data_IF_922007862849
#
_entry.id   IF_922007862849
#
_cell.length_a   1.000
_cell.length_b   1.000
_cell.length_c   1.000
_cell.angle_alpha   90.00
_cell.angle_beta   90.00
_cell.angle_gamma   90.00
#
_symmetry.space_group_name_H-M   'P 1'
#
loop_
_entity.id
_entity.type
_entity.pdbx_description
1 polymer ?
#
# COMPACT_ATOMS: atom_id res chain seq x y z
N UNK A 1 4.12 22.42 -9.61
CA UNK A 1 3.02 21.82 -8.84
C UNK A 1 3.36 20.02 -8.17
N UNK A 2 2.96 20.65 -6.40
CA UNK A 2 3.36 20.16 -6.33
C UNK A 2 1.93 19.58 -5.60
N UNK A 3 1.00 18.95 -6.19
CA UNK A 3 -0.29 18.24 -5.70
C UNK A 3 -0.39 17.49 -4.49
N UNK A 4 -0.39 18.30 -3.20
CA UNK A 4 -0.58 17.76 -1.87
C UNK A 4 -2.36 16.18 -1.94
N UNK A 5 -2.36 15.22 -2.63
CA UNK A 5 -3.06 14.12 -2.79
C UNK A 5 -3.72 14.55 -1.65
N UNK A 6 -3.34 14.44 -0.32
CA UNK A 6 -3.89 14.67 0.96
C UNK A 6 -4.83 15.52 1.08
N UNK A 7 -4.43 16.81 0.54
CA UNK A 7 -5.62 18.05 0.80
C UNK A 7 -6.64 17.66 -0.26
N UNK A 8 -6.34 17.25 -1.48
CA UNK A 8 -7.68 17.24 -2.48
C UNK A 8 -8.36 15.99 -2.08
N UNK A 9 -7.89 15.10 -1.74
CA UNK A 9 -9.14 13.87 -1.38
C UNK A 9 -9.66 14.43 -0.41
N UNK A 10 -8.86 15.44 0.72
CA UNK A 10 -10.10 16.14 1.83
C UNK A 10 -11.18 16.58 1.35
N UNK A 11 -11.03 17.60 0.15
CA UNK A 11 -11.92 18.53 -0.84
C UNK A 11 -12.88 17.87 -1.76
N UNK A 12 -12.60 16.88 -1.61
CA UNK A 12 -13.91 15.57 -2.75
C UNK A 12 -14.29 15.04 -1.33
N UNK A 13 -14.19 14.80 -0.05
CA UNK A 13 -14.75 13.89 0.59
C UNK A 13 -13.98 12.31 0.53
N UNK A 14 -13.03 12.08 0.22
CA UNK A 14 -13.18 10.40 0.02
C UNK A 14 -12.03 9.88 1.36
N UNK A 15 -12.83 8.56 1.12
CA UNK A 15 -11.89 8.21 2.82
C UNK A 15 -10.95 7.33 2.29
N UNK A 16 -10.43 6.64 0.99
CA UNK A 16 -9.17 5.70 0.74
C UNK A 16 -8.37 6.63 -0.54
N UNK A 17 -7.45 6.37 -0.04
CA UNK A 17 -6.57 6.78 -1.23
C UNK A 17 -6.00 5.85 -1.96
N UNK A 18 -5.68 5.34 -2.91
CA UNK A 18 -5.15 4.43 -3.65
C UNK A 18 -4.12 4.50 -4.98
N UNK A 19 -2.99 5.38 -4.40
CA UNK A 19 -2.04 5.43 -5.34
C UNK A 19 -0.95 4.37 -5.62
N UNK A 20 -0.44 4.37 -7.06
CA UNK A 20 0.57 3.73 -7.54
C UNK A 20 1.61 3.20 -6.50
N UNK A 21 2.30 2.04 -6.53
CA UNK A 21 3.13 1.55 -5.24
C UNK A 21 4.77 2.29 -5.68
N UNK A 22 4.83 2.14 -6.82
CA UNK A 22 6.45 3.09 -7.18
C UNK A 22 5.99 3.99 -8.21
N UNK A 23 7.14 4.66 -8.37
CA UNK A 23 7.82 5.82 -9.26
C UNK A 23 9.34 5.68 -9.51
N UNK A 24 9.91 5.24 -11.09
CA UNK A 24 8.89 4.56 -11.87
C UNK A 24 8.00 3.58 -11.67
N UNK A 25 6.79 3.67 -12.28
CA UNK A 25 6.11 2.44 -12.34
C UNK A 25 6.47 1.18 -12.62
N UNK A 26 6.25 -0.07 -11.74
CA UNK A 26 6.78 -1.12 -12.21
C UNK A 26 8.20 -1.59 -11.72
N UNK A 27 9.05 -0.97 -10.69
CA UNK A 27 10.29 -1.14 -10.06
C UNK A 27 9.61 -1.77 -8.26
N UNK A 28 10.40 -3.10 -8.61
CA UNK A 28 10.41 -3.62 -7.19
C UNK A 28 11.49 -3.29 -5.95
N UNK A 29 11.10 -3.69 -4.80
CA UNK A 29 11.82 -3.68 -3.57
C UNK A 29 13.43 -3.72 -4.14
N UNK A 30 13.64 -4.58 -4.65
CA UNK A 30 15.53 -4.72 -5.27
C UNK A 30 15.78 -3.82 -5.99
N UNK A 31 14.91 -3.45 -7.22
CA UNK A 31 15.35 -1.89 -8.14
C UNK A 31 15.98 -0.96 -7.79
N UNK A 32 17.58 -0.66 -7.78
CA UNK A 32 18.07 0.65 -7.45
C UNK A 32 17.10 1.99 -7.74
N UNK A 33 16.67 2.70 -7.44
CA UNK A 33 15.67 3.72 -7.44
C UNK A 33 14.49 3.36 -7.00
N UNK A 34 14.06 2.46 -6.17
CA UNK A 34 12.66 2.20 -5.93
C UNK A 34 12.56 3.07 -4.27
N UNK A 35 10.93 3.65 -4.78
CA UNK A 35 10.72 4.58 -3.56
C UNK A 35 9.11 4.28 -3.90
N UNK A 36 9.16 3.65 -2.25
CA UNK A 36 7.43 3.90 -2.10
C UNK A 36 6.71 5.13 -2.48
N UNK A 37 5.31 5.48 -2.73
CA UNK A 37 4.84 6.56 -3.51
C UNK A 37 3.97 6.47 -1.51
N UNK A 38 3.33 5.74 -1.30
CA UNK A 38 2.83 5.37 0.17
C UNK A 38 3.75 4.89 0.89
N UNK A 39 5.11 5.88 1.41
CA UNK A 39 5.78 5.72 2.22
C UNK A 39 5.24 6.45 3.67
N UNK A 40 5.93 5.85 4.68
CA UNK A 40 5.62 6.11 5.85
C UNK A 40 4.81 7.36 6.20
N UNK A 41 5.38 8.73 5.54
CA UNK A 41 4.97 10.30 5.80
C UNK A 41 3.67 10.39 5.00
N UNK A 42 3.39 9.46 3.79
CA UNK A 42 2.31 10.04 3.19
C UNK A 42 1.23 9.03 4.03
N UNK A 43 1.15 7.49 4.58
CA UNK A 43 0.18 7.34 5.27
C UNK A 43 0.16 8.07 6.74
N UNK A 44 0.86 8.31 7.56
CA UNK A 44 0.58 9.54 8.40
C UNK A 44 0.05 10.74 8.43
N UNK A 45 -0.25 11.46 7.11
CA UNK A 45 -0.52 12.21 7.02
C UNK A 45 -1.74 11.88 6.40
N UNK A 46 -2.33 10.79 5.87
CA UNK A 46 -3.58 10.28 5.57
C UNK A 46 -4.48 9.84 6.56
N UNK A 47 -3.54 9.04 7.44
CA UNK A 47 -4.55 9.01 8.79
C UNK A 47 -4.68 10.23 9.73
N UNK A 48 -3.43 10.70 9.95
CA UNK A 48 -3.98 11.95 10.12
C UNK A 48 -5.26 13.13 9.75
N UNK A 49 -5.33 12.69 8.43
CA UNK A 49 -6.42 13.55 7.57
C UNK A 49 -7.84 12.77 7.84
N UNK A 50 -7.97 11.70 8.59
CA UNK A 50 -8.77 10.57 8.55
C UNK A 50 -8.82 9.14 7.38
N UNK A 51 -8.23 9.24 6.53
CA UNK A 51 -8.30 8.28 5.38
C UNK A 51 -7.05 6.90 5.45
N UNK A 52 -7.79 5.93 4.77
CA UNK A 52 -6.84 4.95 4.67
C UNK A 52 -6.08 4.90 2.98
N UNK A 53 -5.17 4.21 3.05
CA UNK A 53 -4.10 4.07 2.23
C UNK A 53 -4.04 2.72 1.91
N UNK A 54 -4.44 2.52 0.35
CA UNK A 54 -3.89 1.46 -0.32
C UNK A 54 -3.40 1.12 -1.20
N UNK A 55 -2.31 0.66 -1.17
CA UNK A 55 -1.59 1.10 -2.34
C UNK A 55 -1.52 0.01 -3.45
N UNK A 56 -1.59 0.26 -5.02
CA UNK A 56 -1.43 -1.21 -6.29
C UNK A 56 -0.64 -0.78 -6.81
N UNK A 57 -0.53 -2.02 -8.07
CA UNK A 57 -0.57 -3.12 -7.53
C UNK A 57 0.56 -4.02 -6.95
N UNK A 58 0.77 -4.56 -5.99
CA UNK A 58 2.12 -5.31 -5.51
C UNK A 58 1.79 -6.74 -5.41
N UNK A 59 2.86 -7.40 -6.08
CA UNK A 59 3.12 -8.72 -6.44
C UNK A 59 4.33 -9.60 -6.12
N UNK A 60 5.25 -8.97 -5.34
CA UNK A 60 6.10 -9.25 -4.96
C UNK A 60 6.38 -9.02 -3.24
N UNK A 61 6.41 -10.24 -2.64
CA UNK A 61 6.39 -10.32 -0.58
C UNK A 61 7.83 -9.50 -0.34
N UNK A 62 8.50 -8.90 -1.14
CA UNK A 62 9.25 -7.85 -0.16
C UNK A 62 8.93 -6.50 0.00
N UNK A 63 8.13 -6.26 -1.80
CA UNK A 63 7.53 -4.79 -1.49
C UNK A 63 6.16 -4.95 -0.42
N UNK A 64 5.56 -6.10 -0.33
CA UNK A 64 4.59 -6.55 0.05
C UNK A 64 4.57 -6.03 1.86
N UNK A 65 5.59 -6.70 2.19
CA UNK A 65 6.58 -6.30 3.70
C UNK A 65 6.87 -4.88 3.86
N UNK A 66 7.70 -4.28 2.79
CA UNK A 66 8.00 -2.83 2.87
C UNK A 66 6.78 -2.05 2.98
N UNK A 67 5.44 -2.06 2.18
CA UNK A 67 4.51 -1.33 2.57
C UNK A 67 3.40 -1.64 3.31
N UNK A 68 3.66 -2.88 4.28
CA UNK A 68 2.58 -3.44 5.56
C UNK A 68 3.91 -2.23 6.78
N UNK A 69 5.26 -2.14 6.36
CA UNK A 69 5.59 -1.61 8.00
C UNK A 69 5.54 0.17 7.13
N UNK A 70 5.42 0.59 6.20
CA UNK A 70 5.13 1.93 5.78
C UNK A 70 3.82 2.53 6.33
N UNK A 71 2.82 1.37 6.93
CA UNK A 71 1.43 1.69 7.15
C UNK A 71 0.17 1.63 6.76
N UNK A 72 0.76 1.20 5.54
CA UNK A 72 -0.62 0.76 4.60
C UNK A 72 -1.92 -0.23 5.28
N UNK A 73 -2.75 0.30 4.90
CA UNK A 73 -4.19 0.16 5.77
C UNK A 73 -4.34 -1.05 4.79
N UNK A 74 -4.08 -1.48 3.47
CA UNK A 74 -4.68 -2.45 2.91
C UNK A 74 -3.47 -2.49 1.26
N UNK A 75 -3.32 -3.61 0.68
CA UNK A 75 -2.71 -3.93 -0.85
C UNK A 75 -3.71 -4.48 -1.43
N UNK A 76 -3.49 -4.04 -2.95
CA UNK A 76 -4.43 -4.30 -3.69
C UNK A 76 -2.90 -5.20 -4.43
N UNK A 77 -3.49 -7.15 -4.72
CA UNK A 77 -2.50 -7.69 -5.21
C UNK A 77 -3.23 -8.67 -5.79
N UNK A 78 -2.73 -8.92 -7.39
CA UNK A 78 -2.88 -10.07 -8.18
C UNK A 78 -2.72 -11.31 -7.59
N UNK A 79 -1.95 -11.46 -6.03
CA UNK A 79 -1.74 -12.58 -5.60
C UNK A 79 -2.02 -12.97 -4.32
N UNK A 80 -3.34 -13.10 -3.90
CA UNK A 80 -4.15 -12.13 -2.74
C UNK A 80 -3.17 -13.53 -1.56
N UNK A 81 -2.83 -15.03 -1.92
CA UNK A 81 -2.44 -15.96 -1.22
C UNK A 81 -1.25 -15.88 -0.70
N UNK A 82 -0.21 -15.19 -1.79
CA UNK A 82 1.20 -14.65 -1.56
C UNK A 82 1.05 -13.38 -0.59
N UNK A 83 0.12 -12.57 -0.20
CA UNK A 83 -0.05 -11.45 0.27
C UNK A 83 -0.26 -12.45 2.09
N UNK A 84 -1.08 -13.31 2.53
CA UNK A 84 -1.67 -13.52 3.05
C UNK A 84 -0.53 -14.59 3.82
N UNK A 85 0.34 -14.87 2.97
CA UNK A 85 1.82 -15.89 3.65
C UNK A 85 2.51 -14.77 4.59
N UNK A 86 2.79 -13.82 3.58
CA UNK A 86 3.60 -12.36 3.93
C UNK A 86 2.72 -11.92 5.71
N UNK A 87 1.77 -11.68 5.32
CA UNK A 87 0.86 -11.25 6.92
C UNK A 87 1.43 -12.55 7.66
N UNK A 88 0.70 -13.91 7.91
CA UNK A 88 0.99 -14.92 8.71
C UNK A 88 2.37 -14.66 9.19
N UNK A 89 3.99 -14.39 8.43
CA UNK A 89 5.31 -14.45 8.68
C UNK A 89 5.24 -13.64 10.08
N UNK A 90 4.40 -12.34 9.60
CA UNK A 90 4.40 -11.17 10.00
C UNK A 90 3.51 -11.11 11.74
N UNK A 91 2.74 -12.38 11.99
CA UNK A 91 1.76 -12.28 13.41
C UNK A 91 0.61 -11.54 12.71
N UNK A 92 0.01 -11.11 11.45
CA UNK A 92 -0.63 -10.38 11.84
C UNK A 92 -2.05 -10.97 11.50
N UNK A 93 -3.36 -10.27 11.80
CA UNK A 93 -4.78 -10.89 11.41
C UNK A 93 -5.12 -11.16 10.16
N UNK A 94 -5.12 -12.45 9.76
CA UNK A 94 -5.51 -12.64 8.51
C UNK A 94 -6.53 -12.60 8.00
N UNK A 95 -7.00 -12.04 6.45
CA UNK A 95 -8.35 -12.16 5.96
C UNK A 95 -8.94 -13.07 5.60
N UNK A 96 -9.79 -13.79 5.36
CA UNK A 96 -10.94 -14.17 5.41
C UNK A 96 -10.24 -15.12 3.96
N UNK A 97 -9.72 -16.03 4.09
CA UNK A 97 -9.27 -16.91 2.79
C UNK A 97 -10.62 -17.33 2.07
N UNK A 98 -9.92 -17.01 0.77
CA UNK A 98 -10.70 -17.30 -0.43
C UNK A 98 -10.17 -18.61 -1.27
N UNK A 99 -11.08 -19.18 -1.81
CA UNK A 99 -10.17 -20.30 -2.78
C UNK A 99 -10.18 -19.85 -4.21
N UNK A 100 -8.99 -20.03 -4.57
CA UNK A 100 -8.91 -19.95 -5.95
C UNK A 100 -10.12 -20.34 -6.90
N UNK A 101 -10.76 -19.67 -7.69
CA UNK A 101 -11.94 -21.07 -8.95
C UNK A 101 -10.95 -21.25 -9.90
#
# INVERSE_FOLDING_TARGET
MGGDIVKAARQLNVSVLSPGYSVPYGQKAKDEGFRLIADKKLCERAHAAGMKVVPWTINDPETMAAQIEAGADGIISDHPTRLREVMAQRGMDLPKPYPAK
#
